data_IF_211417504726
#
_entry.id   IF_211417504726
#
_cell.length_a   1.000
_cell.length_b   1.000
_cell.length_c   1.000
_cell.angle_alpha   90.00
_cell.angle_beta   90.00
_cell.angle_gamma   90.00
#
_symmetry.space_group_name_H-M   'P 1'
#
loop_
_entity.id
_entity.type
_entity.pdbx_description
1 polymer ?
#
# COMPACT_ATOMS: atom_id res chain seq x y z
N UNK A 1 -71.68 42.47 -9.48
CA UNK A 1 -72.37 41.22 -10.69
C UNK A 1 -72.43 41.20 -11.71
N UNK A 2 -71.68 40.22 -12.11
CA UNK A 2 -71.19 39.67 -13.23
C UNK A 2 -70.39 38.28 -13.60
N UNK A 3 -70.61 37.26 -13.52
CA UNK A 3 -70.75 36.34 -14.10
C UNK A 3 -69.56 35.78 -15.03
N UNK A 4 -68.93 34.81 -14.89
CA UNK A 4 -68.35 33.66 -16.06
C UNK A 4 -68.51 33.84 -17.51
N UNK A 5 -66.38 33.58 -17.46
CA UNK A 5 -66.84 32.16 -18.44
C UNK A 5 -65.29 31.64 -18.53
N UNK A 6 -64.79 30.43 -18.54
CA UNK A 6 -64.09 29.45 -19.12
C UNK A 6 -62.63 29.41 -19.89
N UNK A 7 -61.96 28.33 -18.50
CA UNK A 7 -61.18 27.70 -19.05
C UNK A 7 -60.42 27.75 -20.42
N UNK A 8 -58.83 27.70 -20.41
CA UNK A 8 -58.23 26.76 -21.75
C UNK A 8 -57.18 26.54 -21.32
N UNK A 9 -57.02 25.50 -20.57
CA UNK A 9 -55.89 24.39 -20.54
C UNK A 9 -54.87 24.84 -21.85
N UNK A 10 -53.53 23.84 -21.18
CA UNK A 10 -52.19 23.65 -21.86
C UNK A 10 -51.68 24.60 -22.56
N UNK A 11 -50.80 24.71 -22.11
CA UNK A 11 -49.35 25.35 -22.63
C UNK A 11 -48.80 24.12 -22.66
N UNK A 12 -48.40 23.37 -24.04
CA UNK A 12 -47.54 22.43 -24.29
C UNK A 12 -46.37 22.88 -23.97
N UNK A 13 -45.74 21.81 -22.97
CA UNK A 13 -44.18 21.88 -22.92
C UNK A 13 -44.26 20.98 -23.92
N UNK A 14 -43.30 20.90 -24.99
CA UNK A 14 -42.78 20.48 -25.95
C UNK A 14 -41.56 19.99 -25.09
N UNK A 15 -41.75 18.66 -24.54
CA UNK A 15 -40.54 17.54 -24.07
C UNK A 15 -40.02 17.57 -25.48
N UNK A 16 -39.05 17.90 -25.76
CA UNK A 16 -37.95 18.10 -27.40
C UNK A 16 -37.67 16.71 -27.11
N UNK A 17 -37.74 15.32 -27.49
CA UNK A 17 -36.98 14.26 -27.48
C UNK A 17 -35.40 13.84 -28.05
N UNK A 18 -34.84 13.52 -27.35
CA UNK A 18 -33.52 13.29 -27.22
C UNK A 18 -32.73 12.92 -28.82
N UNK A 19 -32.37 13.92 -29.17
CA UNK A 19 -31.50 13.43 -30.64
C UNK A 19 -30.64 12.23 -30.44
N UNK A 20 -30.49 11.54 -31.36
CA UNK A 20 -29.36 10.47 -32.33
C UNK A 20 -27.79 11.13 -31.85
N UNK A 21 -27.99 12.42 -31.96
CA UNK A 21 -26.73 13.38 -31.94
C UNK A 21 -26.49 13.37 -30.69
N UNK A 22 -27.06 13.99 -29.97
CA UNK A 22 -26.49 13.69 -28.51
C UNK A 22 -26.68 12.50 -27.71
N UNK A 23 -27.21 11.78 -27.79
CA UNK A 23 -26.71 10.11 -27.44
C UNK A 23 -25.33 9.75 -28.05
N UNK A 24 -24.77 10.02 -28.91
CA UNK A 24 -23.39 9.46 -29.52
C UNK A 24 -22.73 10.62 -29.01
N UNK A 25 -22.83 12.09 -28.51
CA UNK A 25 -21.87 12.72 -27.60
C UNK A 25 -21.85 11.99 -26.30
N UNK A 26 -22.77 11.99 -25.54
CA UNK A 26 -23.08 11.68 -24.42
C UNK A 26 -22.58 10.44 -23.93
N UNK A 27 -22.42 9.55 -24.93
CA UNK A 27 -21.90 7.42 -24.93
C UNK A 27 -20.85 8.03 -25.31
N UNK A 28 -19.77 9.18 -25.84
CA UNK A 28 -18.50 9.51 -26.20
C UNK A 28 -18.13 9.86 -24.74
N UNK A 29 -18.20 10.47 -24.54
CA UNK A 29 -17.71 11.65 -23.59
C UNK A 29 -17.99 10.42 -22.17
N UNK A 30 -18.73 9.40 -21.51
CA UNK A 30 -19.25 8.92 -21.07
C UNK A 30 -17.83 7.82 -21.19
N UNK A 31 -17.83 7.24 -22.57
CA UNK A 31 -16.41 6.38 -22.70
C UNK A 31 -15.07 6.81 -22.28
N UNK A 32 -14.64 8.36 -22.50
CA UNK A 32 -13.54 8.86 -21.86
C UNK A 32 -13.67 8.96 -20.74
N UNK A 33 -14.63 9.40 -19.65
CA UNK A 33 -14.59 9.63 -18.47
C UNK A 33 -14.14 8.42 -18.03
N UNK A 34 -14.62 7.06 -18.34
CA UNK A 34 -14.59 5.46 -17.94
C UNK A 34 -13.37 5.19 -18.24
N UNK A 35 -12.67 5.24 -19.76
CA UNK A 35 -11.14 5.17 -19.08
C UNK A 35 -9.90 6.18 -18.42
N UNK A 36 -10.35 7.36 -18.26
CA UNK A 36 -9.67 8.08 -17.42
C UNK A 36 -9.59 7.49 -15.75
N UNK A 37 -10.95 7.10 -15.72
CA UNK A 37 -11.26 6.53 -14.18
C UNK A 37 -11.02 4.71 -14.25
N UNK A 38 -10.68 4.11 -15.47
CA UNK A 38 -9.90 3.16 -14.95
C UNK A 38 -8.62 3.12 -15.36
N UNK A 39 -7.52 4.09 -15.73
CA UNK A 39 -6.58 4.46 -15.85
C UNK A 39 -6.18 4.37 -14.32
N UNK A 40 -7.05 6.07 -13.75
CA UNK A 40 -6.22 6.21 -12.36
C UNK A 40 -6.24 4.95 -11.28
N UNK A 41 -7.46 4.09 -11.59
CA UNK A 41 -7.67 3.24 -10.43
C UNK A 41 -6.43 2.49 -10.43
N UNK A 42 -6.12 2.05 -11.44
CA UNK A 42 -4.88 1.33 -11.79
C UNK A 42 -3.76 2.30 -11.47
N UNK A 43 -3.70 3.37 -11.49
CA UNK A 43 -2.49 3.87 -11.19
C UNK A 43 -2.56 4.47 -9.67
N UNK A 44 -3.38 4.13 -8.96
CA UNK A 44 -3.39 4.26 -7.41
C UNK A 44 -3.11 3.39 -6.89
N UNK A 45 -3.75 1.60 -7.11
CA UNK A 45 -3.80 0.86 -6.71
C UNK A 45 -1.82 0.26 -6.92
N UNK A 46 -1.39 0.57 -8.04
CA UNK A 46 -0.37 0.14 -8.29
C UNK A 46 0.66 0.91 -7.38
N UNK A 47 0.58 2.26 -7.46
CA UNK A 47 1.17 3.13 -6.45
C UNK A 47 1.59 3.02 -5.17
N UNK A 48 0.43 2.88 -4.53
CA UNK A 48 0.23 2.31 -3.29
C UNK A 48 0.83 0.92 -2.81
N UNK A 49 0.87 0.04 -4.05
CA UNK A 49 1.29 -1.29 -3.64
C UNK A 49 2.91 -1.43 -4.00
N UNK A 50 3.22 -0.63 -4.28
CA UNK A 50 4.98 -0.59 -5.02
C UNK A 50 5.50 0.24 -3.56
N UNK A 51 5.10 1.17 -2.87
CA UNK A 51 5.25 2.07 -2.23
C UNK A 51 5.11 1.54 -0.67
N UNK A 52 4.36 0.81 -0.27
CA UNK A 52 4.33 -0.25 0.66
C UNK A 52 4.67 -1.43 0.36
N UNK A 53 4.91 -1.82 -0.22
CA UNK A 53 6.28 -3.18 -0.04
C UNK A 53 7.81 -2.84 -0.44
N UNK A 54 8.19 -1.68 -0.80
CA UNK A 54 9.34 -0.75 -0.55
C UNK A 54 9.89 -0.29 0.84
N UNK A 55 8.15 -0.22 1.62
CA UNK A 55 8.65 0.29 3.05
C UNK A 55 8.19 -0.58 4.01
N UNK A 56 7.72 -1.93 3.70
CA UNK A 56 7.73 -3.07 4.36
C UNK A 56 9.18 -3.54 4.49
N UNK A 57 9.70 -3.95 3.08
CA UNK A 57 11.21 -4.30 2.85
C UNK A 57 11.89 -4.14 3.96
N UNK A 58 12.30 -2.51 3.78
CA UNK A 58 13.13 -1.72 4.36
C UNK A 58 13.05 -1.84 6.17
N UNK A 59 11.54 -1.81 6.57
CA UNK A 59 11.01 -2.17 7.92
C UNK A 59 11.77 -3.23 8.71
N UNK A 60 11.62 -4.48 7.65
CA UNK A 60 12.00 -6.17 7.97
C UNK A 60 13.51 -6.27 7.97
N UNK A 61 14.18 -5.65 7.35
CA UNK A 61 15.69 -5.22 6.72
C UNK A 61 16.01 -4.66 8.53
N UNK A 62 15.54 -3.69 8.56
CA UNK A 62 16.10 -2.73 9.68
C UNK A 62 15.92 -3.57 11.52
N UNK A 63 14.64 -4.19 11.40
CA UNK A 63 14.33 -5.25 12.50
C UNK A 63 15.44 -6.97 12.18
N UNK A 64 15.60 -7.05 11.63
CA UNK A 64 16.69 -8.18 11.34
C UNK A 64 18.02 -7.72 11.87
N UNK A 65 18.25 -6.06 11.72
CA UNK A 65 19.81 -5.82 11.76
C UNK A 65 19.32 -5.65 13.13
N UNK A 66 18.43 -4.91 13.88
CA UNK A 66 18.50 -4.56 14.86
C UNK A 66 18.78 -5.92 15.99
N UNK A 67 18.34 -7.02 15.68
CA UNK A 67 18.47 -8.37 16.27
C UNK A 67 19.68 -8.48 16.33
N UNK A 68 20.44 -8.66 14.77
CA UNK A 68 21.53 -8.80 14.90
C UNK A 68 22.70 -8.25 15.54
N UNK A 69 22.25 -6.63 15.96
CA UNK A 69 22.96 -6.08 16.60
C UNK A 69 22.78 -6.16 17.97
N UNK A 70 21.73 -7.03 18.51
CA UNK A 70 21.47 -6.77 19.90
C UNK A 70 21.99 -8.20 20.16
N UNK A 71 22.37 -8.84 19.36
CA UNK A 71 23.35 -10.78 19.99
C UNK A 71 24.48 -10.33 19.90
N UNK A 72 24.71 -8.97 18.99
CA UNK A 72 25.84 -9.29 19.08
C UNK A 72 26.92 -8.23 19.92
N UNK A 73 25.81 -7.74 20.73
CA UNK A 73 26.16 -7.11 21.51
C UNK A 73 26.18 -7.42 23.14
N UNK A 74 25.19 -8.72 23.50
CA UNK A 74 25.80 -9.39 24.09
C UNK A 74 26.74 -11.07 23.91
N UNK A 75 27.50 -10.44 22.93
CA UNK A 75 28.68 -11.57 22.58
C UNK A 75 30.13 -11.14 23.95
N UNK A 76 30.22 -12.40 24.30
CA UNK A 76 30.66 -12.80 25.42
C UNK A 76 32.30 -13.73 24.79
N UNK A 77 32.81 -14.01 25.86
CA UNK A 77 34.13 -15.22 25.68
C UNK A 77 33.51 -16.51 25.76
N UNK A 78 33.97 -17.41 24.73
CA UNK A 78 33.55 -18.64 25.39
C UNK A 78 33.39 -19.20 26.30
N UNK A 79 33.65 -20.67 26.42
CA UNK A 79 32.77 -21.11 28.13
C UNK A 79 34.27 -21.66 28.02
N UNK A 80 35.11 -21.57 27.06
CA UNK A 80 36.43 -22.91 26.65
C UNK A 80 37.52 -20.99 26.89
N UNK A 81 37.46 -20.04 26.99
CA UNK A 81 38.47 -18.66 27.10
C UNK A 81 38.52 -18.37 25.79
N UNK A 82 37.30 -19.11 24.67
CA UNK A 82 37.90 -18.54 23.10
C UNK A 82 37.66 -16.96 23.32
N UNK A 83 37.86 -16.46 21.99
CA UNK A 83 37.46 -15.31 21.45
C UNK A 83 35.96 -15.06 21.56
N UNK A 84 35.04 -13.87 21.90
CA UNK A 84 33.88 -13.52 21.39
C UNK A 84 33.41 -13.67 19.76
N UNK A 85 34.36 -13.22 19.28
CA UNK A 85 34.18 -13.36 17.76
C UNK A 85 35.19 -14.82 17.70
N UNK A 86 34.25 -15.99 16.77
CA UNK A 86 35.11 -17.18 15.97
C UNK A 86 35.27 -16.87 14.96
N UNK A 87 34.15 -16.81 13.83
CA UNK A 87 33.98 -16.11 12.73
C UNK A 87 33.52 -14.97 11.99
N UNK A 88 34.49 -13.84 10.84
CA UNK A 88 33.81 -13.04 10.07
C UNK A 88 33.98 -13.52 8.49
N UNK A 89 32.70 -13.58 7.56
CA UNK A 89 32.96 -13.68 6.33
C UNK A 89 32.45 -12.62 5.80
N UNK A 90 32.23 -13.09 4.37
CA UNK A 90 31.83 -11.58 3.21
C UNK A 90 29.93 -11.71 3.65
N UNK A 91 29.78 -12.44 4.71
CA UNK A 91 27.93 -12.68 4.41
C UNK A 91 27.70 -13.29 5.65
N UNK A 92 28.61 -13.89 6.15
CA UNK A 92 28.15 -15.08 7.93
C UNK A 92 29.26 -14.38 9.02
N UNK A 93 28.68 -14.00 10.50
CA UNK A 93 29.40 -13.72 11.41
C UNK A 93 28.67 -15.12 12.18
N UNK A 94 30.40 -15.47 12.79
CA UNK A 94 30.03 -16.50 14.27
C UNK A 94 30.69 -16.15 15.46
N UNK A 95 29.91 -15.60 16.78
CA UNK A 95 29.97 -15.78 17.45
C UNK A 95 29.47 -16.39 19.21
N UNK A 96 30.12 -15.84 19.92
CA UNK A 96 29.50 -16.71 21.15
C UNK A 96 28.92 -15.80 22.07
N UNK A 97 27.89 -16.61 22.24
CA UNK A 97 26.86 -15.30 23.53
C UNK A 97 25.68 -16.17 24.47
N UNK A 98 26.03 -15.70 25.39
CA UNK A 98 24.45 -16.17 26.09
C UNK A 98 23.15 -15.45 26.00
N UNK A 99 22.40 -16.05 25.34
CA UNK A 99 21.04 -15.46 24.77
C UNK A 99 20.02 -15.36 25.62
N UNK A 100 20.04 -16.40 26.67
CA UNK A 100 19.07 -17.01 27.48
C UNK A 100 19.57 -16.44 28.76
N UNK A 101 20.62 -15.87 29.26
CA UNK A 101 21.01 -15.87 30.24
C UNK A 101 21.16 -16.88 31.34
N UNK A 102 21.10 -17.91 30.97
CA UNK A 102 21.58 -18.95 31.75
C UNK A 102 22.86 -19.59 32.12
N UNK A 103 23.98 -18.67 31.75
CA UNK A 103 25.25 -19.12 31.96
C UNK A 103 26.12 -19.34 31.50
N UNK A 104 25.61 -20.24 30.41
CA UNK A 104 26.45 -21.42 29.00
C UNK A 104 26.50 -20.26 28.00
N UNK A 105 27.29 -20.47 27.03
CA UNK A 105 27.93 -19.29 25.99
C UNK A 105 27.40 -20.47 25.03
N UNK A 106 26.60 -20.03 23.94
CA UNK A 106 26.26 -20.60 22.69
C UNK A 106 26.87 -20.58 21.86
N UNK A 107 27.63 -21.13 20.55
CA UNK A 107 28.01 -20.13 19.18
C UNK A 107 26.48 -20.23 18.28
N UNK A 108 26.88 -19.18 17.88
CA UNK A 108 25.75 -18.76 17.02
C UNK A 108 26.91 -18.15 15.57
#
# INVERSE_FOLDING_TARGET
MNTFFRKRVSANAYERGMTLAEILVVVAIIGLLSISIATFQKNVITYGSTVSAGLSSAQDARAMIRTITKELRSATTGSNGSYPLAQAGTSSITFFADTNADGIKEQI
#
